data_IF_381573787123
#
_entry.id   IF_381573787123
#
_cell.length_a   1.000
_cell.length_b   1.000
_cell.length_c   1.000
_cell.angle_alpha   90.00
_cell.angle_beta   90.00
_cell.angle_gamma   90.00
#
_symmetry.space_group_name_H-M   'P 1'
#
loop_
_entity.id
_entity.type
_entity.pdbx_description
1 polymer ?
#
# COMPACT_ATOMS: atom_id res chain seq x y z
N UNK A 1 8.14 -11.74 -11.44
CA UNK A 1 6.96 -11.12 -10.39
C UNK A 1 5.91 -11.77 -10.73
N UNK A 2 5.08 -12.25 -9.69
CA UNK A 2 4.07 -12.92 -9.83
C UNK A 2 2.92 -12.38 -10.49
N UNK A 3 1.97 -12.97 -10.72
CA UNK A 3 1.18 -11.73 -11.85
C UNK A 3 0.09 -12.08 -11.00
N UNK A 4 -0.25 -10.18 -10.86
CA UNK A 4 -1.36 -9.75 -9.87
C UNK A 4 -2.50 -9.93 -10.58
N UNK A 5 -3.89 -10.07 -10.21
CA UNK A 5 -5.15 -10.03 -10.66
C UNK A 5 -5.54 -8.68 -10.77
N UNK A 6 -6.13 -7.60 -10.94
CA UNK A 6 -6.52 -6.69 -11.15
C UNK A 6 -7.65 -6.25 -9.06
N UNK A 7 -8.28 -7.69 -8.96
CA UNK A 7 -8.77 -7.55 -7.81
C UNK A 7 -8.53 -7.73 -7.23
N UNK A 8 -6.89 -8.30 -6.73
CA UNK A 8 -5.83 -8.89 -6.13
C UNK A 8 -5.51 -7.33 -5.89
N UNK A 9 -4.77 -6.92 -6.75
CA UNK A 9 -4.40 -5.46 -6.60
C UNK A 9 -4.83 -4.25 -5.97
N UNK A 10 -5.89 -4.12 -6.18
CA UNK A 10 -6.90 -3.36 -5.34
C UNK A 10 -6.94 -3.85 -3.87
N UNK A 11 -7.65 -5.04 -3.51
CA UNK A 11 -7.73 -5.52 -2.03
C UNK A 11 -6.27 -5.20 -1.39
N UNK A 12 -5.25 -5.53 -1.91
CA UNK A 12 -3.50 -5.39 -1.28
C UNK A 12 -3.72 -4.23 -1.06
N UNK A 13 -3.20 -3.54 -2.05
CA UNK A 13 -3.64 -1.62 -1.84
C UNK A 13 -4.20 -1.43 -1.11
N UNK A 14 -5.36 -2.03 -0.70
CA UNK A 14 -6.18 -1.15 0.32
C UNK A 14 -5.92 -1.42 1.41
N UNK A 15 -5.49 -2.73 1.57
CA UNK A 15 -4.83 -2.99 3.07
C UNK A 15 -3.72 -2.35 3.52
N UNK A 16 -2.92 -2.13 2.34
CA UNK A 16 -1.61 -1.41 3.04
C UNK A 16 -1.74 0.01 3.09
N UNK A 17 -2.35 0.62 2.36
CA UNK A 17 -2.56 2.47 2.71
C UNK A 17 -3.55 2.46 3.94
N UNK A 18 -4.59 1.30 4.33
CA UNK A 18 -4.80 1.58 5.33
C UNK A 18 -3.97 1.51 6.70
N UNK A 19 -3.25 0.35 6.54
CA UNK A 19 -2.83 0.24 7.47
C UNK A 19 -1.51 1.16 8.18
N UNK A 20 -0.95 1.49 6.83
CA UNK A 20 0.00 2.69 6.92
C UNK A 20 -0.58 4.06 7.46
N UNK A 21 -1.71 3.79 7.05
CA UNK A 21 -2.65 5.34 7.43
C UNK A 21 -3.19 5.30 8.84
N UNK A 22 -3.77 3.90 9.34
CA UNK A 22 -3.81 3.93 10.49
C UNK A 22 -2.81 3.92 11.56
N UNK A 23 -1.48 3.63 11.24
CA UNK A 23 -0.30 3.91 11.99
C UNK A 23 0.51 4.76 11.66
N UNK A 24 -0.39 6.27 11.41
CA UNK A 24 0.53 7.45 11.45
C UNK A 24 1.45 7.03 10.83
N UNK A 25 1.85 6.15 9.27
CA UNK A 25 2.75 6.88 8.49
C UNK A 25 2.83 7.51 7.70
N UNK A 26 3.28 8.62 8.46
CA UNK A 26 3.31 10.36 7.41
C UNK A 26 4.49 10.61 8.43
N UNK A 27 5.25 11.37 7.41
CA UNK A 27 6.64 12.17 7.37
C UNK A 27 7.83 11.22 8.36
N UNK A 28 7.75 11.11 9.31
CA UNK A 28 8.77 10.52 10.55
C UNK A 28 7.70 9.13 10.61
N UNK A 29 6.78 8.79 11.00
CA UNK A 29 6.13 7.58 10.87
C UNK A 29 6.57 6.40 9.63
N UNK A 30 6.91 5.52 10.14
CA UNK A 30 6.85 3.98 8.84
C UNK A 30 7.06 2.85 9.60
N UNK A 31 6.93 1.20 8.66
CA UNK A 31 6.45 0.30 9.26
C UNK A 31 7.55 -0.32 8.39
N UNK A 32 8.09 -1.74 9.01
CA UNK A 32 8.34 -2.76 8.09
C UNK A 32 7.57 -3.55 7.29
N UNK A 33 7.81 -4.10 6.56
CA UNK A 33 7.18 -5.09 5.23
C UNK A 33 6.62 -5.73 6.14
N UNK A 34 7.09 -6.80 6.89
CA UNK A 34 6.07 -7.99 7.94
C UNK A 34 5.62 -7.33 8.55
N UNK A 35 5.45 -6.23 9.07
CA UNK A 35 4.41 -5.34 9.42
C UNK A 35 3.10 -5.23 8.48
N UNK A 36 3.56 -4.96 7.27
CA UNK A 36 2.16 -4.96 6.75
C UNK A 36 2.04 -6.11 6.09
N UNK A 37 3.02 -7.09 5.92
CA UNK A 37 2.17 -8.54 5.60
C UNK A 37 1.83 -9.28 6.43
N UNK A 38 1.55 -8.73 7.67
CA UNK A 38 0.34 -9.16 8.91
C UNK A 38 -0.85 -8.74 8.48
N UNK A 39 -1.93 -10.34 8.81
CA UNK A 39 -3.22 -9.43 8.25
C UNK A 39 -3.40 -9.94 6.75
N UNK A 40 -2.50 -9.78 6.19
CA UNK A 40 -2.68 -10.48 4.68
C UNK A 40 -3.17 -12.41 4.47
N UNK A 41 -3.75 -12.22 3.86
CA UNK A 41 -4.04 -13.97 3.08
C UNK A 41 -3.00 -14.53 2.78
N UNK A 42 -2.21 -15.63 3.28
CA UNK A 42 -0.96 -16.08 2.97
C UNK A 42 -1.44 -16.39 1.14
N UNK A 43 -1.90 -16.30 0.86
CA UNK A 43 -2.67 -16.66 -1.17
C UNK A 43 -1.95 -15.41 -1.38
N UNK A 44 -1.75 -13.80 -0.54
CA UNK A 44 -1.36 -13.17 -1.32
C UNK A 44 -0.24 -12.31 -0.81
N UNK A 45 0.30 -13.16 -0.02
CA UNK A 45 1.61 -13.19 0.51
C UNK A 45 2.88 -12.50 -0.38
N UNK A 46 2.91 -13.58 -1.04
CA UNK A 46 3.89 -13.14 -2.36
C UNK A 46 3.59 -11.91 -3.21
N UNK A 47 2.10 -11.23 -3.32
CA UNK A 47 2.41 -10.53 -4.09
C UNK A 47 2.22 -8.88 -3.39
N UNK A 48 2.36 -8.70 -1.85
CA UNK A 48 2.76 -8.02 -1.31
C UNK A 48 4.11 -7.11 -1.56
N UNK A 49 4.78 -7.60 -2.21
CA UNK A 49 6.29 -6.70 -2.65
C UNK A 49 6.15 -6.10 -3.96
N UNK A 50 5.08 -7.04 -4.93
CA UNK A 50 4.82 -6.78 -6.07
C UNK A 50 3.65 -5.32 -6.28
N UNK A 51 2.51 -5.12 -5.30
CA UNK A 51 1.58 -4.16 -5.16
C UNK A 51 2.50 -3.25 -4.41
N UNK A 52 3.56 -3.29 -3.58
CA UNK A 52 4.49 -2.26 -2.74
C UNK A 52 5.12 -1.65 -3.91
N UNK A 53 6.03 -2.24 -4.56
CA UNK A 53 6.66 -1.23 -5.59
C UNK A 53 6.18 -0.91 -6.22
N UNK A 54 4.65 -1.07 -6.97
CA UNK A 54 3.90 -0.20 -7.72
C UNK A 54 3.17 1.05 -6.99
N UNK A 55 3.02 0.64 -5.78
CA UNK A 55 2.36 1.91 -5.07
C UNK A 55 3.60 3.06 -4.84
N UNK A 56 4.78 2.67 -4.18
CA UNK A 56 5.99 3.48 -4.41
C UNK A 56 6.20 4.07 -6.12
N UNK A 57 5.89 3.44 -7.19
CA UNK A 57 6.22 3.96 -8.57
C UNK A 57 5.30 4.61 -8.60
N UNK A 58 3.93 4.42 -8.51
CA UNK A 58 2.71 5.80 -8.43
C UNK A 58 2.83 6.89 -7.38
N UNK A 59 4.09 6.67 -6.50
CA UNK A 59 4.40 7.90 -5.52
C UNK A 59 3.06 8.25 -4.22
N UNK A 60 2.25 6.70 -4.11
CA UNK A 60 1.20 6.96 -2.86
C UNK A 60 1.95 6.61 -1.39
N UNK A 61 3.01 5.95 -1.75
CA UNK A 61 4.43 5.65 -0.75
C UNK A 61 5.62 5.50 -1.23
N UNK A 62 6.21 5.89 -0.11
CA UNK A 62 7.53 5.89 -0.36
C UNK A 62 8.25 4.64 0.81
N UNK A 63 9.76 4.28 0.29
CA UNK A 63 10.27 3.63 0.83
C UNK A 63 11.88 3.46 1.61
N UNK A 64 12.18 3.49 2.63
CA UNK A 64 13.47 3.96 3.52
C UNK A 64 14.12 2.54 3.82
N UNK A 65 15.57 2.49 3.06
CA UNK A 65 16.38 1.56 3.64
C UNK A 65 16.44 1.82 5.41
N UNK A 66 16.65 0.92 6.05
CA UNK A 66 16.85 0.25 7.69
C UNK A 66 17.65 -0.48 7.66
N UNK A 67 18.30 -0.92 8.57
CA UNK A 67 19.18 -2.10 9.00
C UNK A 67 18.41 -3.53 8.93
N UNK A 68 17.20 -3.68 9.32
CA UNK A 68 16.47 -4.82 8.92
C UNK A 68 15.94 -4.94 7.97
N UNK A 69 16.33 -4.23 6.99
CA UNK A 69 15.16 -4.01 5.41
C UNK A 69 14.45 -2.63 5.16
N UNK A 70 13.58 -3.10 4.54
CA UNK A 70 12.67 -1.77 4.05
C UNK A 70 11.54 -1.58 4.82
N UNK A 71 11.61 -0.10 5.42
CA UNK A 71 10.36 0.48 5.93
C UNK A 71 9.39 1.49 5.17
N UNK A 72 7.92 1.15 5.31
CA UNK A 72 7.08 2.18 4.29
C UNK A 72 6.62 3.37 5.25
N UNK A 73 6.20 4.17 4.59
CA UNK A 73 5.30 5.40 4.39
C UNK A 73 4.58 6.01 3.41
N UNK A 74 3.57 6.75 3.94
CA UNK A 74 2.50 7.42 2.89
C UNK A 74 3.50 8.61 3.02
N UNK A 75 2.87 8.70 1.15
CA UNK A 75 3.40 10.33 0.69
C UNK A 75 2.20 11.35 1.41
N UNK A 76 2.99 12.50 1.97
CA UNK A 76 1.66 13.74 2.00
C UNK A 76 0.70 14.31 0.49
N UNK A 77 2.31 14.35 -0.08
CA UNK A 77 1.62 15.43 -1.64
C UNK A 77 0.45 14.56 -2.00
N UNK A 78 0.21 13.01 -1.93
CA UNK A 78 -0.63 12.20 -2.10
C UNK A 78 -2.18 12.38 -1.28
N UNK A 79 -2.06 13.08 0.16
CA UNK A 79 -3.23 12.82 1.27
C UNK A 79 -4.39 12.58 0.36
N UNK A 80 -5.09 13.85 -0.22
CA UNK A 80 -6.54 12.94 -0.51
C UNK A 80 -6.79 12.07 -1.28
N UNK A 81 -5.93 11.46 -1.99
CA UNK A 81 -5.80 10.64 -2.74
C UNK A 81 -5.94 9.38 -2.15
N UNK A 82 -5.07 9.19 -0.99
CA UNK A 82 -4.95 8.07 -0.11
C UNK A 82 -6.38 8.62 0.91
N UNK A 83 -6.56 9.35 1.63
CA UNK A 83 -7.86 9.30 1.88
C UNK A 83 -9.24 9.01 1.38
N UNK A 84 -9.31 8.89 0.17
CA UNK A 84 -10.37 8.38 -0.73
C UNK A 84 -10.13 6.64 -0.64
N UNK A 85 -8.55 6.70 -1.03
CA UNK A 85 -8.38 4.95 -0.87
C UNK A 85 -8.78 4.62 0.00
N UNK A 86 -8.76 4.94 1.38
CA UNK A 86 -8.82 4.35 2.46
C UNK A 86 -10.41 4.77 2.87
N UNK A 87 -11.02 5.62 2.70
CA UNK A 87 -12.56 5.87 2.82
C UNK A 87 -13.25 4.82 1.93
N UNK A 88 -12.77 4.71 1.23
CA UNK A 88 -13.76 2.87 -0.16
C UNK A 88 -14.34 2.40 0.86
N UNK A 89 -15.52 2.08 0.48
CA UNK A 89 -16.25 0.86 1.37
C UNK A 89 -16.79 0.43 0.19
N UNK A 90 -17.01 -0.61 0.11
CA UNK A 90 -17.78 -1.71 -0.79
C UNK A 90 -17.06 -2.81 -1.82
N UNK A 91 -17.74 -2.59 -2.99
CA UNK A 91 -16.97 -3.50 -4.42
C UNK A 91 -16.52 -2.67 -5.50
N UNK A 92 -16.69 -1.18 -5.16
CA UNK A 92 -16.43 -0.29 -6.13
C UNK A 92 -15.41 0.26 -5.44
N UNK A 93 -14.12 0.33 -6.34
CA UNK A 93 -12.61 0.84 -6.06
C UNK A 93 -12.32 1.68 -7.06
N UNK A 94 -11.90 2.67 -6.75
CA UNK A 94 -11.33 4.26 -7.44
C UNK A 94 -9.90 4.03 -7.57
N UNK A 95 -8.99 2.83 -6.81
CA UNK A 95 -7.79 2.54 -6.65
C UNK A 95 -6.90 2.19 -8.42
N UNK A 96 -7.85 1.77 -9.16
CA UNK A 96 -7.38 1.44 -10.70
C UNK A 96 -7.11 2.72 -11.61
N UNK A 97 -8.37 3.83 -10.94
CA UNK A 97 -8.84 5.13 -11.75
C UNK A 97 -7.34 6.32 -11.28
N UNK A 98 -7.07 6.13 -9.87
CA UNK A 98 -6.27 7.04 -9.02
C UNK A 98 -4.76 6.26 -9.49
N UNK A 99 -4.38 5.28 -9.68
CA UNK A 99 -3.33 4.60 -10.06
C UNK A 99 -2.74 4.68 -10.96
N UNK A 100 -3.35 4.98 -12.49
CA UNK A 100 -3.32 4.44 -13.91
C UNK A 100 -2.83 5.68 -14.47
N UNK A 101 -2.85 7.11 -13.23
CA UNK A 101 -2.43 8.63 -13.62
C UNK A 101 -0.93 8.70 -13.44
#
# INVERSE_FOLDING_TARGET
>A
MPKVKRSEYIRISRTIVKKLFDQNCFGKGSVYIHVLKSGISKEDLDKVETVLEALVKQKICHKKKKEHGWKYYLNMDRYDKIKEIVREKGNRSIVPILLML
#
